data_IF_650798425379
#
_entry.id   IF_650798425379
#
_cell.length_a   1.000
_cell.length_b   1.000
_cell.length_c   1.000
_cell.angle_alpha   90.00
_cell.angle_beta   90.00
_cell.angle_gamma   90.00
#
_symmetry.space_group_name_H-M   'P 1'
#
loop_
_entity.id
_entity.type
_entity.pdbx_description
1 polymer ?
#
# COMPACT_ATOMS: atom_id res chain seq x y z
N UNK A 1 34.32 -62.22 34.84
CA UNK A 1 34.58 -61.24 35.68
C UNK A 1 36.03 -60.65 34.81
N UNK A 2 35.64 -59.64 34.49
CA UNK A 2 36.63 -58.92 33.81
C UNK A 2 36.40 -56.73 33.35
N UNK A 3 36.30 -56.12 33.70
CA UNK A 3 35.79 -54.57 33.04
C UNK A 3 36.78 -54.55 32.63
N UNK A 4 36.50 -53.80 31.39
CA UNK A 4 37.56 -53.20 30.08
C UNK A 4 36.87 -51.80 30.30
N UNK A 5 38.20 -50.92 30.47
CA UNK A 5 37.92 -49.21 30.42
C UNK A 5 37.31 -48.70 29.56
N UNK A 6 36.41 -48.19 29.81
CA UNK A 6 35.76 -46.93 28.52
C UNK A 6 36.60 -45.79 28.84
N UNK A 7 37.65 -45.21 28.15
CA UNK A 7 38.20 -44.03 27.50
C UNK A 7 37.54 -43.16 27.78
N UNK A 8 37.26 -42.19 28.71
CA UNK A 8 37.01 -40.90 28.58
C UNK A 8 37.39 -39.64 27.85
N UNK A 9 36.47 -39.07 26.54
CA UNK A 9 36.72 -38.08 25.95
C UNK A 9 36.76 -36.83 26.54
N UNK A 10 37.62 -36.17 26.11
CA UNK A 10 38.31 -34.58 27.51
C UNK A 10 36.96 -33.53 26.53
N UNK A 11 35.97 -33.34 27.70
CA UNK A 11 35.24 -32.22 27.37
C UNK A 11 35.86 -30.83 27.32
N UNK A 12 36.05 -30.26 26.58
CA UNK A 12 36.69 -28.46 26.23
C UNK A 12 35.48 -27.53 27.29
N UNK A 13 36.12 -27.66 28.06
CA UNK A 13 35.36 -26.28 28.96
C UNK A 13 35.86 -24.86 27.95
N UNK A 14 34.71 -24.26 27.35
CA UNK A 14 35.16 -22.81 26.59
C UNK A 14 34.96 -22.07 28.13
N UNK A 15 35.77 -21.18 28.54
CA UNK A 15 35.87 -20.13 29.28
C UNK A 15 35.95 -19.09 28.94
N UNK A 16 34.62 -18.10 29.05
CA UNK A 16 34.61 -16.98 28.02
C UNK A 16 35.71 -15.71 28.83
N UNK A 17 36.94 -15.49 28.12
CA UNK A 17 37.48 -14.24 28.60
C UNK A 17 37.63 -13.56 27.39
N UNK A 18 37.22 -12.09 27.26
CA UNK A 18 37.18 -10.95 27.64
C UNK A 18 38.27 -10.62 25.89
N UNK A 19 38.01 -10.35 24.85
CA UNK A 19 39.08 -8.76 24.42
C UNK A 19 38.20 -7.94 24.02
N UNK A 20 38.22 -6.82 24.46
CA UNK A 20 38.12 -5.34 24.54
C UNK A 20 38.94 -4.81 23.10
N UNK A 21 38.38 -5.27 22.34
CA UNK A 21 39.26 -4.12 20.71
C UNK A 21 38.10 -2.95 20.47
N UNK A 22 38.32 -2.27 21.18
CA UNK A 22 37.43 -0.76 20.52
C UNK A 22 37.92 -0.42 19.01
N UNK A 23 37.15 -0.87 18.18
CA UNK A 23 37.04 -0.80 16.56
C UNK A 23 36.06 0.62 16.43
N UNK A 24 36.57 1.45 16.12
CA UNK A 24 35.81 2.63 16.52
C UNK A 24 35.31 3.27 14.60
N UNK A 25 34.12 2.57 14.52
CA UNK A 25 33.14 2.03 13.54
C UNK A 25 32.05 3.55 13.84
N UNK A 26 32.29 4.31 12.84
CA UNK A 26 31.45 5.75 12.71
C UNK A 26 29.85 4.83 12.52
N UNK A 27 28.80 5.00 13.18
CA UNK A 27 27.16 4.85 13.23
C UNK A 27 26.15 5.76 12.69
N UNK A 28 25.46 5.66 11.64
CA UNK A 28 24.91 6.19 10.48
C UNK A 28 23.73 7.28 11.62
N UNK A 29 23.67 8.66 11.09
CA UNK A 29 23.09 9.49 11.64
C UNK A 29 21.45 9.24 12.21
N UNK A 30 21.05 8.43 12.19
CA UNK A 30 19.17 7.81 12.26
C UNK A 30 19.41 7.84 13.83
N UNK A 31 20.46 7.63 14.35
CA UNK A 31 20.50 7.31 16.10
C UNK A 31 21.17 8.40 16.85
N UNK A 32 20.51 9.62 16.99
CA UNK A 32 20.39 10.68 18.34
C UNK A 32 19.64 10.88 18.50
N UNK A 33 19.30 10.67 20.11
CA UNK A 33 18.38 10.97 21.04
C UNK A 33 18.26 12.94 21.10
N UNK A 34 17.01 13.22 21.25
CA UNK A 34 16.59 14.44 21.55
C UNK A 34 17.83 14.54 22.89
N UNK A 35 18.78 15.80 22.69
CA UNK A 35 19.36 16.49 23.85
C UNK A 35 19.20 18.17 23.73
N UNK A 36 18.41 18.84 24.48
CA UNK A 36 18.26 20.84 24.42
C UNK A 36 19.85 21.12 24.36
N UNK A 37 19.79 22.66 23.71
CA UNK A 37 20.24 23.56 23.87
C UNK A 37 20.56 24.55 23.29
N UNK A 38 20.00 26.04 22.76
CA UNK A 38 20.55 27.44 22.65
C UNK A 38 21.28 26.95 21.75
N UNK A 39 20.97 28.25 20.49
CA UNK A 39 21.48 29.28 20.02
C UNK A 39 21.97 29.10 18.51
N UNK A 40 21.74 30.90 18.15
CA UNK A 40 22.25 30.95 16.65
C UNK A 40 21.40 30.76 15.69
N UNK A 41 20.73 31.37 14.77
CA UNK A 41 20.53 31.46 13.70
C UNK A 41 21.57 31.95 12.81
N UNK A 42 22.60 31.24 11.79
CA UNK A 42 23.17 32.64 10.41
C UNK A 42 22.46 33.24 9.76
N UNK A 43 22.99 34.24 9.59
CA UNK A 43 22.11 35.36 8.56
C UNK A 43 22.27 35.22 7.37
N UNK A 44 21.65 35.99 6.41
CA UNK A 44 21.72 36.67 5.26
C UNK A 44 22.90 37.51 4.77
N UNK A 45 23.48 37.12 3.74
CA UNK A 45 24.78 38.18 2.92
C UNK A 45 24.18 38.51 1.57
N UNK A 46 24.10 39.34 1.48
CA UNK A 46 23.97 40.33 0.39
C UNK A 46 25.19 40.05 -0.60
N UNK A 47 25.02 40.33 -2.14
CA UNK A 47 25.53 40.82 -3.06
C UNK A 47 24.97 41.21 -4.55
N UNK A 48 25.30 42.25 -4.60
CA UNK A 48 24.48 43.12 -5.12
C UNK A 48 25.41 42.84 -6.17
N UNK A 49 25.31 43.78 -7.96
CA UNK A 49 26.44 44.14 -9.07
C UNK A 49 25.41 44.02 -9.78
N UNK A 50 25.73 45.71 -10.45
CA UNK A 50 25.15 46.54 -11.46
C UNK A 50 25.62 45.62 -12.97
N UNK A 51 25.08 45.46 -13.98
CA UNK A 51 24.13 46.76 -15.07
C UNK A 51 24.73 46.97 -16.20
N UNK A 52 23.80 46.87 -17.33
CA UNK A 52 23.92 47.65 -18.65
C UNK A 52 23.17 46.68 -20.00
N UNK A 53 22.31 47.80 -20.48
CA UNK A 53 21.30 47.52 -21.66
C UNK A 53 22.15 47.49 -23.18
N UNK A 54 21.56 46.98 -23.71
CA UNK A 54 21.17 47.37 -25.05
C UNK A 54 20.04 46.58 -25.57
N UNK A 55 19.84 46.91 -26.82
CA UNK A 55 18.37 47.30 -27.78
C UNK A 55 18.50 46.14 -28.60
N UNK A 56 16.88 45.34 -28.92
CA UNK A 56 16.37 44.92 -30.08
C UNK A 56 16.81 44.20 -31.34
N UNK A 57 16.56 42.95 -32.27
CA UNK A 57 15.19 42.88 -32.43
C UNK A 57 14.90 42.23 -32.87
N UNK A 58 13.10 41.88 -33.01
CA UNK A 58 12.39 41.10 -33.79
C UNK A 58 12.60 40.17 -35.19
N UNK A 59 12.09 39.23 -35.15
CA UNK A 59 11.94 38.00 -35.85
C UNK A 59 10.89 37.09 -35.82
N UNK A 60 9.71 37.34 -36.78
CA UNK A 60 9.13 36.63 -37.41
C UNK A 60 9.32 35.11 -37.99
N UNK A 61 8.02 34.38 -37.42
CA UNK A 61 7.90 33.04 -38.38
C UNK A 61 7.52 33.05 -39.33
N UNK A 62 7.38 33.11 -40.78
CA UNK A 62 6.64 33.07 -41.63
C UNK A 62 5.36 32.04 -41.92
N UNK A 63 4.18 32.05 -42.36
CA UNK A 63 3.41 31.77 -43.87
C UNK A 63 3.60 29.95 -43.60
N UNK A 64 2.60 29.62 -42.76
CA UNK A 64 2.13 28.09 -43.37
C UNK A 64 0.92 27.66 -42.77
N UNK A 65 -0.09 28.20 -41.95
CA UNK A 65 -1.29 28.10 -41.71
C UNK A 65 -3.04 28.36 -42.06
N UNK A 66 -2.65 28.59 -43.40
CA UNK A 66 -3.35 29.59 -44.05
C UNK A 66 -4.37 28.36 -44.38
N UNK A 67 -4.40 27.34 -45.21
CA UNK A 67 -5.30 26.28 -46.20
C UNK A 67 -6.68 25.53 -45.62
N UNK A 68 -6.06 25.07 -43.56
CA UNK A 68 -6.63 23.78 -42.85
C UNK A 68 -8.04 25.36 -42.22
N UNK A 69 -7.54 26.65 -41.61
CA UNK A 69 -8.21 27.36 -41.19
C UNK A 69 -9.03 27.45 -42.80
N UNK A 70 -9.29 27.77 -43.83
CA UNK A 70 -10.27 28.06 -44.67
C UNK A 70 -11.15 27.05 -44.81
N UNK A 71 -11.00 25.83 -45.00
CA UNK A 71 -11.55 24.76 -45.02
C UNK A 71 -12.46 24.79 -43.67
N UNK A 72 -12.30 25.23 -42.72
CA UNK A 72 -12.83 24.71 -41.18
C UNK A 72 -14.07 26.08 -41.67
N UNK A 73 -13.48 27.32 -42.13
CA UNK A 73 -14.13 28.79 -42.66
C UNK A 73 -15.12 28.37 -43.85
N UNK A 74 -15.17 27.65 -44.83
CA UNK A 74 -16.09 27.12 -46.08
C UNK A 74 -17.20 26.17 -45.28
N UNK A 75 -16.93 25.16 -44.47
CA UNK A 75 -17.68 24.14 -43.83
C UNK A 75 -18.48 24.73 -42.93
N UNK A 76 -18.00 26.06 -42.18
CA UNK A 76 -19.20 26.96 -41.38
C UNK A 76 -20.12 27.74 -42.20
N UNK A 77 -19.52 28.11 -43.02
CA UNK A 77 -21.34 28.66 -44.33
C UNK A 77 -22.18 28.20 -44.87
N UNK A 78 -21.72 26.75 -45.46
CA UNK A 78 -22.50 26.01 -45.98
C UNK A 78 -23.49 25.25 -45.09
N UNK A 79 -23.09 25.44 -43.77
CA UNK A 79 -24.00 24.42 -42.50
C UNK A 79 -24.92 26.07 -42.20
N UNK A 80 -24.83 27.33 -42.42
CA UNK A 80 -25.67 28.29 -42.24
C UNK A 80 -26.75 28.40 -43.21
N UNK A 81 -26.71 28.27 -44.54
CA UNK A 81 -28.01 27.70 -45.47
C UNK A 81 -28.55 26.76 -45.62
N UNK A 82 -29.18 26.15 -44.88
CA UNK A 82 -30.32 25.09 -44.99
C UNK A 82 -30.79 24.49 -43.55
N UNK A 83 -31.02 25.37 -42.59
CA UNK A 83 -31.55 24.44 -41.07
C UNK A 83 -33.44 24.44 -41.34
N UNK A 84 -33.77 23.25 -41.51
CA UNK A 84 -35.11 22.94 -40.94
C UNK A 84 -35.28 22.84 -39.37
N UNK A 85 -35.82 23.53 -38.87
CA UNK A 85 -36.18 23.79 -37.12
C UNK A 85 -36.21 22.54 -36.58
N UNK A 86 -36.03 21.29 -37.31
CA UNK A 86 -36.37 19.98 -36.31
C UNK A 86 -34.91 19.51 -36.00
N UNK A 87 -33.53 19.92 -36.10
CA UNK A 87 -32.23 19.36 -36.03
C UNK A 87 -31.41 19.73 -34.71
N UNK A 88 -32.20 20.81 -33.46
CA UNK A 88 -31.37 21.02 -32.76
C UNK A 88 -31.65 19.50 -31.53
N UNK A 89 -33.00 19.14 -31.43
CA UNK A 89 -32.99 18.18 -30.47
C UNK A 89 -32.33 16.67 -30.82
N UNK A 90 -31.82 16.64 -32.06
CA UNK A 90 -31.53 15.31 -32.43
C UNK A 90 -29.86 15.44 -32.35
N UNK A 91 -29.04 16.97 -32.55
CA UNK A 91 -27.94 16.94 -31.96
C UNK A 91 -27.31 16.70 -30.82
N UNK A 92 -28.62 17.12 -29.75
CA UNK A 92 -28.51 17.33 -28.27
C UNK A 92 -28.37 15.94 -27.85
N UNK A 93 -29.44 14.86 -28.33
CA UNK A 93 -29.51 13.43 -28.15
C UNK A 93 -28.59 12.63 -28.67
N UNK A 94 -27.62 12.90 -29.70
CA UNK A 94 -26.55 12.49 -30.15
C UNK A 94 -25.29 12.74 -29.37
N UNK A 95 -25.46 13.76 -28.78
CA UNK A 95 -24.37 14.51 -28.07
C UNK A 95 -24.26 13.75 -26.41
N UNK A 96 -25.54 13.46 -26.16
CA UNK A 96 -26.14 13.01 -24.41
C UNK A 96 -25.66 11.74 -25.12
N UNK A 97 -26.45 10.86 -25.95
CA UNK A 97 -25.90 9.48 -26.35
C UNK A 97 -24.08 9.19 -26.34
N UNK A 98 -23.41 9.59 -27.11
CA UNK A 98 -22.15 10.21 -26.78
C UNK A 98 -21.74 9.95 -25.67
N UNK A 99 -21.84 10.94 -24.62
CA UNK A 99 -21.19 10.92 -23.12
C UNK A 99 -21.79 9.98 -22.29
N UNK A 100 -23.51 9.38 -22.56
CA UNK A 100 -23.56 8.59 -21.78
C UNK A 100 -22.25 7.17 -22.54
N UNK A 101 -22.63 6.89 -23.57
CA UNK A 101 -21.58 5.38 -23.81
C UNK A 101 -20.10 6.04 -23.61
N UNK A 102 -19.58 7.21 -23.65
CA UNK A 102 -18.44 7.47 -23.28
C UNK A 102 -18.28 6.91 -21.68
N UNK A 103 -19.34 7.76 -20.88
CA UNK A 103 -18.97 7.47 -19.23
C UNK A 103 -19.74 5.84 -19.06
N UNK A 104 -19.93 5.52 -19.58
CA UNK A 104 -20.34 3.85 -19.81
C UNK A 104 -18.82 2.63 -19.86
N UNK A 105 -18.60 3.55 -20.90
CA UNK A 105 -17.33 2.74 -21.22
C UNK A 105 -16.09 3.13 -20.31
N UNK A 106 -15.83 4.28 -19.63
CA UNK A 106 -14.81 4.67 -18.68
C UNK A 106 -15.44 3.79 -17.82
N UNK A 107 -16.75 3.26 -16.89
CA UNK A 107 -17.22 2.23 -16.23
C UNK A 107 -16.44 1.16 -16.34
N UNK A 108 -16.54 0.59 -17.79
CA UNK A 108 -16.35 -0.86 -18.11
C UNK A 108 -14.79 -1.05 -18.06
N UNK A 109 -14.50 -0.05 -18.06
CA UNK A 109 -12.83 -0.16 -17.84
C UNK A 109 -12.50 -0.41 -16.43
N UNK A 110 -12.61 0.45 -15.65
CA UNK A 110 -12.57 0.69 -14.08
C UNK A 110 -13.49 -1.02 -13.51
N UNK A 111 -14.16 -1.41 -14.34
CA UNK A 111 -14.25 -2.89 -13.41
C UNK A 111 -13.52 -4.07 -14.04
N UNK A 112 -12.43 -3.68 -14.65
CA UNK A 112 -11.38 -5.04 -15.12
C UNK A 112 -10.17 -5.22 -13.86
N UNK A 113 -10.21 -3.90 -13.13
CA UNK A 113 -9.08 -3.75 -12.49
C UNK A 113 -9.20 -4.70 -10.81
N UNK A 114 -8.04 -5.52 -10.72
CA UNK A 114 -7.45 -6.65 -9.67
C UNK A 114 -7.79 -5.66 -8.19
N UNK A 115 -9.00 -6.12 -7.84
CA UNK A 115 -9.58 -5.54 -6.09
C UNK A 115 -8.14 -5.72 -5.08
N UNK A 116 -7.96 -4.53 -4.60
CA UNK A 116 -6.81 -4.45 -3.34
C UNK A 116 -7.34 -6.09 -1.73
N UNK A 117 -6.21 -6.25 -1.81
CA UNK A 117 -6.11 -7.66 -1.09
C UNK A 117 -5.80 -7.13 0.69
N UNK A 118 -7.12 -7.56 1.22
CA UNK A 118 -6.76 -7.77 2.28
C UNK A 118 -6.48 -9.14 2.97
N UNK A 119 -5.00 -9.26 3.49
CA UNK A 119 -4.52 -10.64 4.03
C UNK A 119 -4.98 -10.67 5.68
N UNK A 120 -5.44 -11.73 5.93
CA UNK A 120 -5.41 -12.19 7.47
C UNK A 120 -5.17 -13.84 7.45
N UNK A 121 -3.52 -13.23 7.88
CA UNK A 121 -2.90 -15.20 8.40
C UNK A 121 -3.17 -15.09 9.89
N UNK A 122 -3.81 -16.14 9.97
CA UNK A 122 -3.64 -16.15 11.51
C UNK A 122 -3.79 -17.89 12.07
N UNK A 123 -2.73 -17.88 12.85
CA UNK A 123 -2.17 -19.31 13.31
C UNK A 123 -1.96 -19.33 14.78
N UNK A 124 -1.72 -20.39 15.64
CA UNK A 124 -2.10 -20.48 16.75
C UNK A 124 -1.76 -19.53 17.89
N UNK A 125 -0.27 -18.89 17.57
CA UNK A 125 0.37 -17.99 18.50
C UNK A 125 0.40 -16.87 18.13
N UNK A 126 0.24 -16.04 17.07
CA UNK A 126 0.14 -14.86 16.30
C UNK A 126 -1.00 -14.50 15.37
N UNK A 127 -1.31 -13.16 15.31
CA UNK A 127 -2.25 -12.79 14.21
C UNK A 127 -1.12 -11.75 13.09
N UNK A 128 -1.36 -12.03 11.48
CA UNK A 128 -0.92 -11.09 11.16
C UNK A 128 -1.71 -10.62 9.84
N UNK A 129 -1.52 -8.87 9.51
CA UNK A 129 -2.79 -8.81 8.70
C UNK A 129 -1.81 -7.64 7.65
N UNK A 130 -2.28 -8.19 6.47
CA UNK A 130 -1.39 -7.40 5.47
C UNK A 130 -2.47 -6.62 4.67
N UNK A 131 -2.77 -5.67 4.11
CA UNK A 131 -3.38 -5.06 2.94
C UNK A 131 -2.13 -4.36 1.76
N UNK A 132 -2.54 -5.17 0.39
CA UNK A 132 -1.89 -4.97 -0.89
C UNK A 132 -2.49 -4.32 -1.62
N UNK A 133 -1.96 -3.29 -2.27
CA UNK A 133 -2.38 -3.21 -3.99
C UNK A 133 -2.46 -4.15 -4.73
N UNK A 134 -3.54 -4.03 -5.76
CA UNK A 134 -3.22 -4.80 -7.23
C UNK A 134 -2.07 -5.48 -7.57
N UNK A 135 -1.00 -5.10 -7.39
CA UNK A 135 0.03 -5.21 -7.46
C UNK A 135 0.65 -6.57 -6.89
N UNK A 136 -0.32 -6.54 -5.80
CA UNK A 136 0.27 -7.65 -4.86
C UNK A 136 1.66 -6.65 -3.71
N UNK A 137 1.68 -5.57 -4.16
CA UNK A 137 3.14 -5.22 -3.15
C UNK A 137 2.18 -4.77 -1.68
N UNK A 138 2.91 -5.07 -1.00
CA UNK A 138 2.19 -4.79 0.95
C UNK A 138 2.58 -3.36 0.99
N UNK A 139 0.94 -2.42 1.13
CA UNK A 139 1.08 -1.31 2.09
C UNK A 139 1.19 -1.26 3.67
N UNK A 140 0.22 -1.55 4.20
CA UNK A 140 0.64 -1.82 5.61
C UNK A 140 0.93 -3.07 5.99
N UNK A 141 1.62 -3.95 6.74
CA UNK A 141 2.23 -4.90 7.11
C UNK A 141 2.74 -5.37 8.64
N UNK A 142 0.81 -5.29 9.51
CA UNK A 142 1.15 -5.64 10.77
C UNK A 142 1.25 -7.16 11.35
N UNK A 143 1.28 -6.96 12.68
CA UNK A 143 1.29 -8.28 13.42
C UNK A 143 0.84 -7.56 15.02
N UNK A 144 0.39 -8.27 15.50
CA UNK A 144 -0.18 -8.25 16.99
C UNK A 144 1.23 -7.91 17.68
N UNK A 145 2.36 -8.06 17.26
CA UNK A 145 3.70 -8.10 17.80
C UNK A 145 3.85 -6.63 17.89
N UNK A 146 3.33 -5.71 16.85
CA UNK A 146 3.60 -4.01 16.21
C UNK A 146 3.02 -3.37 17.32
N UNK A 147 1.74 -4.06 18.20
CA UNK A 147 1.13 -3.25 19.36
C UNK A 147 1.47 -3.50 20.83
N UNK A 148 2.84 -3.98 20.72
CA UNK A 148 3.87 -4.11 21.88
C UNK A 148 3.29 -5.26 23.03
N UNK A 149 2.48 -6.47 22.06
CA UNK A 149 2.40 -7.89 22.85
C UNK A 149 3.28 -8.82 23.01
N UNK A 150 3.52 -9.04 24.12
CA UNK A 150 5.04 -10.06 24.01
C UNK A 150 4.31 -11.32 24.03
N UNK A 151 5.20 -12.49 24.05
CA UNK A 151 5.45 -13.45 23.75
C UNK A 151 3.64 -14.28 23.83
N UNK A 152 3.22 -14.88 24.73
CA UNK A 152 2.08 -15.60 24.96
C UNK A 152 0.66 -14.41 24.63
N UNK A 153 0.79 -13.09 24.97
CA UNK A 153 -0.17 -12.07 24.92
C UNK A 153 -0.21 -12.08 23.83
N UNK A 154 0.49 -12.24 22.37
CA UNK A 154 0.07 -12.49 21.00
C UNK A 154 -1.08 -13.03 20.14
N UNK A 155 -1.52 -14.50 21.27
CA UNK A 155 -2.12 -15.50 20.87
C UNK A 155 -3.75 -15.14 20.61
N UNK A 156 -3.45 -14.27 21.81
CA UNK A 156 -5.53 -14.01 22.22
C UNK A 156 -6.08 -13.20 21.47
N UNK A 157 -7.64 -13.41 21.29
CA UNK A 157 -8.60 -13.05 20.50
C UNK A 157 -8.55 -11.35 20.87
N UNK A 158 -8.69 -10.67 21.99
CA UNK A 158 -8.45 -9.08 22.09
C UNK A 158 -7.26 -8.79 21.60
N UNK A 159 -5.98 -9.44 21.48
CA UNK A 159 -5.19 -8.86 21.10
C UNK A 159 -4.88 -8.85 19.42
N UNK A 160 -5.63 -9.48 18.39
CA UNK A 160 -6.07 -9.79 17.64
C UNK A 160 -6.77 -8.69 16.80
N UNK A 161 -8.06 -8.32 17.71
CA UNK A 161 -8.82 -7.05 17.36
C UNK A 161 -8.59 -6.09 17.45
N UNK A 162 -7.60 -5.92 18.68
CA UNK A 162 -6.98 -4.40 18.31
C UNK A 162 -6.26 -4.14 17.39
N UNK A 163 -5.47 -5.36 16.90
CA UNK A 163 -4.40 -5.20 15.73
C UNK A 163 -5.24 -4.65 14.15
N UNK A 164 -6.24 -5.63 14.14
CA UNK A 164 -7.43 -5.44 13.17
C UNK A 164 -7.87 -4.00 13.33
N UNK A 165 -8.75 -3.31 14.49
CA UNK A 165 -8.71 -1.84 14.46
C UNK A 165 -7.96 -0.95 14.26
N UNK A 166 -6.33 -1.19 14.75
CA UNK A 166 -5.33 -0.41 14.27
C UNK A 166 -4.88 -0.56 13.01
N UNK A 167 -5.26 -1.46 12.30
CA UNK A 167 -4.61 -1.84 10.95
C UNK A 167 -5.98 -0.78 9.70
N UNK A 168 -7.09 -0.97 10.12
CA UNK A 168 -8.02 -0.08 9.81
C UNK A 168 -7.57 1.55 9.74
N UNK A 169 -6.95 2.05 11.28
CA UNK A 169 -7.12 3.01 11.58
C UNK A 169 -5.66 4.25 10.64
N UNK A 170 -4.93 3.19 10.64
CA UNK A 170 -3.37 3.13 9.68
C UNK A 170 -3.94 3.08 8.00
N UNK A 171 -4.79 2.55 7.69
CA UNK A 171 -5.99 2.52 6.15
C UNK A 171 -6.16 4.16 6.31
N UNK A 172 -7.26 3.93 7.22
CA UNK A 172 -7.52 5.52 7.40
C UNK A 172 -7.27 7.00 6.80
N UNK A 173 -5.75 6.76 7.84
CA UNK A 173 -4.91 8.02 8.23
C UNK A 173 -4.02 8.13 6.68
N UNK A 174 -3.25 6.77 5.96
CA UNK A 174 -3.10 6.72 4.38
C UNK A 174 -3.92 7.41 3.62
N UNK A 175 -5.28 7.57 3.79
CA UNK A 175 -6.10 8.03 2.82
C UNK A 175 -6.80 7.02 1.83
N UNK A 176 -6.12 5.66 2.28
CA UNK A 176 -7.14 4.39 1.45
C UNK A 176 -8.23 4.36 1.37
N UNK A 177 -9.49 4.72 2.10
CA UNK A 177 -10.41 4.60 2.39
C UNK A 177 -11.04 5.06 0.87
N UNK A 178 -10.38 6.36 0.38
CA UNK A 178 -10.88 6.96 -0.84
C UNK A 178 -10.22 5.93 -2.03
N UNK A 179 -9.50 5.41 -2.43
CA UNK A 179 -8.34 4.96 -3.34
C UNK A 179 -8.67 3.59 -3.55
N UNK A 180 -9.27 2.94 -2.59
CA UNK A 180 -9.76 1.73 -2.49
C UNK A 180 -11.43 1.27 -3.10
N UNK A 181 -11.57 0.52 -4.16
CA UNK A 181 -12.84 1.14 -4.53
C UNK A 181 -13.31 -0.59 -4.30
N UNK A 182 -12.44 -1.12 -5.03
CA UNK A 182 -13.14 -2.70 -4.63
C UNK A 182 -11.53 -3.66 -3.62
N UNK A 183 -12.39 -4.56 -2.44
CA UNK A 183 -11.39 -5.28 -1.73
C UNK A 183 -11.40 -6.49 -1.71
N UNK A 184 -10.71 -7.14 -1.56
CA UNK A 184 -10.81 -8.98 -1.41
C UNK A 184 -10.19 -9.29 -0.01
N UNK A 185 -11.44 -9.58 1.10
CA UNK A 185 -10.60 -10.13 2.30
C UNK A 185 -10.18 -11.98 2.02
N UNK A 186 -8.81 -12.12 1.88
CA UNK A 186 -8.06 -13.63 2.14
C UNK A 186 -8.01 -13.55 3.10
N UNK A 187 -8.53 -14.96 3.75
CA UNK A 187 -8.18 -15.61 5.31
C UNK A 187 -7.67 -16.93 5.00
N UNK A 188 -6.15 -16.98 5.98
CA UNK A 188 -5.12 -18.17 6.23
C UNK A 188 -5.16 -18.70 6.84
N UNK A 189 -5.77 -20.01 7.97
CA UNK A 189 -5.50 -20.29 8.93
C UNK A 189 -6.45 -20.29 9.91
N UNK A 190 -6.53 -20.97 10.74
CA UNK A 190 -7.88 -21.11 11.97
C UNK A 190 -7.36 -20.79 13.21
N UNK A 191 -6.38 -19.39 13.76
CA UNK A 191 -6.47 -19.33 15.12
C UNK A 191 -7.42 -17.90 15.38
N UNK A 192 -7.30 -17.81 16.27
CA UNK A 192 -8.54 -16.51 17.20
C UNK A 192 -8.70 -15.39 16.46
N UNK A 193 -7.79 -14.71 15.76
CA UNK A 193 -7.55 -13.51 15.20
C UNK A 193 -7.89 -13.84 13.99
N UNK A 194 -8.38 -14.96 13.36
CA UNK A 194 -9.69 -15.10 12.14
C UNK A 194 -10.68 -14.20 12.55
N UNK A 195 -11.45 -14.83 13.23
CA UNK A 195 -13.02 -14.19 13.64
C UNK A 195 -12.72 -12.85 14.48
N UNK A 196 -11.82 -12.68 15.39
CA UNK A 196 -11.41 -10.93 15.82
C UNK A 196 -11.58 -9.93 14.53
N UNK A 197 -10.34 -10.29 13.80
CA UNK A 197 -10.16 -9.30 12.64
C UNK A 197 -11.31 -9.29 11.48
N UNK A 198 -12.39 -10.54 11.28
CA UNK A 198 -13.55 -10.56 11.34
C UNK A 198 -14.97 -9.46 11.32
N UNK A 199 -14.86 -9.83 13.11
CA UNK A 199 -15.77 -9.20 13.59
C UNK A 199 -15.29 -7.30 13.68
N UNK A 200 -14.18 -7.41 13.49
CA UNK A 200 -13.74 -5.64 13.18
C UNK A 200 -14.47 -5.19 11.97
N UNK A 201 -13.96 -6.02 10.89
CA UNK A 201 -14.77 -5.19 9.31
C UNK A 201 -15.53 -5.55 9.46
N UNK A 202 -16.58 -6.68 10.08
CA UNK A 202 -18.19 -6.09 10.44
C UNK A 202 -18.53 -5.44 10.99
N UNK A 203 -17.76 -4.56 12.57
CA UNK A 203 -18.25 -3.50 13.42
C UNK A 203 -17.86 -2.27 12.72
N UNK A 204 -18.40 -1.66 13.85
CA UNK A 204 -18.16 -0.16 13.50
C UNK A 204 -16.80 0.53 13.02
N UNK A 205 -15.85 0.07 13.12
CA UNK A 205 -14.10 0.09 12.94
C UNK A 205 -14.40 0.28 10.88
N UNK A 206 -14.58 -0.99 11.00
CA UNK A 206 -14.74 -1.34 9.63
C UNK A 206 -15.61 -0.55 8.30
N UNK A 207 -16.89 0.41 9.22
CA UNK A 207 -17.65 0.99 8.34
C UNK A 207 -17.43 1.77 6.64
N UNK A 208 -16.15 2.31 6.71
CA UNK A 208 -15.87 2.74 5.92
C UNK A 208 -15.41 1.51 4.43
N UNK A 209 -14.93 0.75 5.02
CA UNK A 209 -14.26 -0.97 3.95
C UNK A 209 -15.09 -1.77 3.91
N UNK A 210 -16.06 -2.18 4.97
CA UNK A 210 -16.83 -2.99 4.53
C UNK A 210 -17.87 -3.21 3.42
N UNK A 211 -18.61 -1.99 3.01
CA UNK A 211 -19.24 -1.38 1.33
C UNK A 211 -18.19 -1.85 -0.03
N UNK A 212 -16.87 -1.75 0.20
CA UNK A 212 -15.98 -1.82 -0.95
C UNK A 212 -15.61 -3.55 -1.27
N UNK A 213 -16.09 -4.44 0.07
CA UNK A 213 -15.87 -5.93 -0.14
C UNK A 213 -16.36 -6.87 -1.25
N UNK A 214 -15.82 -7.03 -2.01
CA UNK A 214 -16.18 -7.81 -3.48
C UNK A 214 -16.56 -9.14 -3.23
N UNK A 215 -15.24 -9.69 -2.41
CA UNK A 215 -15.11 -11.27 -2.41
C UNK A 215 -14.68 -11.35 -1.23
N UNK A 216 -15.30 -12.62 -0.25
CA UNK A 216 -14.35 -13.31 0.62
C UNK A 216 -13.86 -15.28 0.12
N UNK A 217 -12.01 -15.21 0.32
CA UNK A 217 -11.79 -15.96 -0.29
C UNK A 217 -10.77 -16.83 1.00
N UNK A 218 -10.75 -18.10 0.95
CA UNK A 218 -9.69 -19.02 1.96
C UNK A 218 -8.68 -19.33 1.34
N UNK A 219 -7.52 -18.75 1.78
CA UNK A 219 -6.03 -19.32 1.16
C UNK A 219 -5.48 -19.98 2.44
N UNK A 220 -6.05 -21.17 2.74
CA UNK A 220 -5.39 -22.24 4.02
C UNK A 220 -4.56 -23.36 2.83
N UNK A 221 -3.32 -22.90 3.84
CA UNK A 221 -2.46 -23.70 2.39
C UNK A 221 -2.42 -26.22 3.29
N UNK A 222 -3.19 -26.11 1.97
CA UNK A 222 -2.88 -27.72 2.41
C UNK A 222 -2.12 -28.74 1.60
N UNK A 223 -1.56 -29.43 1.84
CA UNK A 223 -0.69 -30.40 1.24
C UNK A 223 -1.28 -31.94 0.65
N UNK A 224 -1.06 -32.31 -0.61
CA UNK A 224 -1.38 -33.20 -1.29
C UNK A 224 0.03 -35.00 -1.00
N UNK A 225 -0.14 -35.11 -0.20
CA UNK A 225 0.85 -35.88 0.91
C UNK A 225 2.04 -35.10 1.06
N UNK A 226 2.99 -34.54 0.35
CA UNK A 226 4.31 -33.63 0.54
C UNK A 226 5.27 -34.30 1.69
N UNK A 227 5.93 -32.73 2.49
CA UNK A 227 6.88 -33.53 3.32
C UNK A 227 6.40 -34.22 4.44
N UNK A 228 7.18 -35.22 5.16
CA UNK A 228 6.65 -35.37 5.87
C UNK A 228 6.56 -34.71 7.41
N UNK A 229 4.97 -34.20 8.18
CA UNK A 229 5.19 -33.60 9.47
C UNK A 229 5.63 -34.14 10.37
N UNK A 230 5.86 -33.42 11.16
CA UNK A 230 6.71 -33.49 12.91
C UNK A 230 6.06 -34.51 13.29
N UNK A 231 6.94 -35.23 14.25
CA UNK A 231 5.72 -36.13 14.75
C UNK A 231 5.00 -35.97 16.27
N UNK A 232 4.51 -36.77 16.09
CA UNK A 232 3.15 -36.08 17.56
C UNK A 232 3.86 -36.07 18.78
N UNK A 233 3.44 -34.67 19.51
CA UNK A 233 4.46 -34.77 20.86
C UNK A 233 3.30 -35.84 21.58
N UNK A 234 4.24 -35.59 23.08
CA UNK A 234 3.97 -36.39 23.94
C UNK A 234 3.82 -35.23 25.40
N UNK A 235 2.79 -35.48 25.53
CA UNK A 235 1.89 -34.03 26.30
C UNK A 235 1.24 -34.54 27.46
N UNK A 236 0.99 -35.99 27.49
CA UNK A 236 0.47 -36.50 28.85
C UNK A 236 1.50 -36.91 29.98
#
# INVERSE_FOLDING_TARGET
MQRSLASRLPTRTITRSILAQKHNTLLPQWRRGFASENGQVPASESASLEGQATSDPKRSPGSGASILSKMAESLSKVAAESTPKIGAQALSAHRQAVSEEADKSKGKMLDSEEPYHFHIYSHKHNTHVTVTDPNRDAIVSLSTGNLGFKKSGRKHYDSAYQLGALVIDKLQEKGLHNKINKLEVILRGFGAGREAVTKVLMGNEGRLFRPKIVSVADSTRLKFGGTRSKKPRRLG
#
